data_IF_389280275379
#
_entry.id   IF_389280275379
#
_cell.length_a   1.000
_cell.length_b   1.000
_cell.length_c   1.000
_cell.angle_alpha   90.00
_cell.angle_beta   90.00
_cell.angle_gamma   90.00
#
_symmetry.space_group_name_H-M   'P 1'
#
loop_
_entity.id
_entity.type
_entity.pdbx_description
1 polymer ?
#
# COMPACT_ATOMS: atom_id res chain seq x y z
N UNK A 1 -3.19 -37.14 -1.36
CA UNK A 1 -4.01 -36.52 -0.82
C UNK A 1 -4.35 -34.67 -1.69
N UNK A 2 -5.17 -34.75 -1.82
CA UNK A 2 -6.03 -33.26 -3.22
C UNK A 2 -5.53 -32.12 -2.26
N UNK A 3 -4.63 -31.58 -2.98
CA UNK A 3 -4.55 -29.99 -2.60
C UNK A 3 -5.48 -28.97 -2.32
N UNK A 4 -5.95 -28.55 -1.50
CA UNK A 4 -7.03 -27.25 -1.27
C UNK A 4 -6.30 -26.18 -2.06
N UNK A 5 -6.19 -26.02 -3.00
CA UNK A 5 -5.65 -24.72 -3.74
C UNK A 5 -6.08 -23.47 -2.68
N UNK A 6 -4.67 -22.53 -2.17
CA UNK A 6 -5.29 -21.74 -1.10
C UNK A 6 -5.95 -20.39 -2.14
N UNK A 7 -6.43 -20.44 -3.37
CA UNK A 7 -7.25 -19.61 -4.21
C UNK A 7 -8.46 -20.22 -4.08
N UNK A 8 -9.30 -18.54 -3.48
CA UNK A 8 -10.76 -18.81 -4.06
C UNK A 8 -11.61 -18.13 -2.01
N UNK A 9 -11.18 -18.49 -1.40
CA UNK A 9 -11.85 -18.24 -0.12
C UNK A 9 -11.64 -16.79 0.31
N UNK A 10 -13.00 -16.00 -0.16
CA UNK A 10 -12.80 -14.34 0.28
C UNK A 10 -13.05 -14.32 1.57
N UNK A 11 -11.75 -14.26 2.40
CA UNK A 11 -11.81 -14.11 3.88
C UNK A 11 -12.94 -12.60 4.05
N UNK A 12 -13.64 -13.44 4.67
CA UNK A 12 -15.17 -12.63 5.06
C UNK A 12 -14.71 -12.20 6.67
N UNK A 13 -14.67 -10.98 7.02
CA UNK A 13 -14.16 -10.26 8.04
C UNK A 13 -16.03 -9.83 8.85
N UNK A 14 -15.85 -10.00 9.71
CA UNK A 14 -17.24 -9.30 10.76
C UNK A 14 -17.20 -7.80 10.58
N UNK A 15 -17.49 -7.02 11.02
CA UNK A 15 -17.98 -5.62 11.15
C UNK A 15 -16.64 -5.54 12.63
N UNK A 16 -15.66 -4.08 12.38
CA UNK A 16 -14.78 -3.90 13.42
C UNK A 16 -15.89 -3.09 14.25
N UNK A 17 -14.90 -3.55 15.59
CA UNK A 17 -15.20 -2.62 16.66
C UNK A 17 -15.03 -0.94 16.53
N UNK A 18 -15.62 0.05 17.42
CA UNK A 18 -15.34 1.05 17.15
C UNK A 18 -13.26 1.82 17.20
N UNK A 19 -12.69 0.95 17.69
CA UNK A 19 -11.68 1.27 17.98
C UNK A 19 -10.65 0.76 17.17
N UNK A 20 -11.23 -0.20 16.04
CA UNK A 20 -10.31 -0.72 14.88
C UNK A 20 -10.74 0.10 13.58
N UNK A 21 -10.03 -0.26 12.74
CA UNK A 21 -10.63 0.16 10.83
C UNK A 21 -10.11 -1.04 10.53
N UNK A 22 -11.89 -1.19 9.19
CA UNK A 22 -11.61 -2.26 8.29
C UNK A 22 -10.20 -1.91 6.77
N UNK A 23 -10.22 -0.48 7.15
CA UNK A 23 -9.01 0.20 5.92
C UNK A 23 -8.12 0.14 6.73
N UNK A 24 -6.32 -0.28 5.72
CA UNK A 24 -5.37 0.17 6.29
C UNK A 24 -4.66 1.36 5.13
N UNK A 25 -3.88 1.55 5.35
CA UNK A 25 -3.13 2.73 4.17
C UNK A 25 -2.18 2.54 4.24
N UNK A 26 -1.63 2.37 3.49
CA UNK A 26 0.25 2.45 2.51
C UNK A 26 0.19 3.69 2.19
N UNK A 27 1.06 5.05 3.12
CA UNK A 27 1.20 5.97 2.57
C UNK A 27 2.44 6.38 2.21
N UNK A 28 2.44 6.92 1.16
CA UNK A 28 3.55 6.94 0.10
C UNK A 28 4.41 8.26 0.90
N UNK A 29 3.99 9.14 1.73
CA UNK A 29 5.20 9.84 2.44
C UNK A 29 4.92 9.73 4.41
N UNK A 30 5.93 10.29 4.93
CA UNK A 30 6.24 10.29 6.37
C UNK A 30 6.35 11.71 6.45
N UNK A 31 6.45 11.80 8.03
CA UNK A 31 6.63 13.74 8.54
C UNK A 31 8.52 13.84 8.05
N UNK A 32 8.34 15.42 7.79
CA UNK A 32 9.41 16.11 7.44
C UNK A 32 10.94 15.46 8.25
N UNK A 33 11.12 14.55 9.39
CA UNK A 33 12.02 13.83 9.99
C UNK A 33 12.16 12.25 10.29
N UNK A 34 11.17 11.87 9.14
CA UNK A 34 10.86 10.30 9.41
C UNK A 34 12.40 10.11 8.11
N UNK A 35 13.00 8.76 8.91
CA UNK A 35 13.67 7.96 8.42
C UNK A 35 13.67 7.24 7.23
N UNK A 36 14.11 7.33 6.15
CA UNK A 36 13.98 5.82 5.50
C UNK A 36 14.98 4.55 6.07
N UNK A 37 13.82 3.53 5.65
CA UNK A 37 14.83 2.29 6.06
C UNK A 37 15.56 2.49 4.66
N UNK A 38 17.41 2.44 5.48
CA UNK A 38 18.89 2.42 4.17
C UNK A 38 18.26 1.12 3.22
N UNK A 39 17.25 0.29 3.37
CA UNK A 39 17.59 -0.78 2.58
C UNK A 39 16.31 -0.43 1.54
N UNK A 40 16.06 0.73 1.09
CA UNK A 40 15.07 1.31 0.02
C UNK A 40 15.73 2.33 -1.10
N UNK A 41 15.87 1.07 -2.17
CA UNK A 41 16.87 2.01 -3.07
C UNK A 41 16.95 3.70 -3.14
N UNK A 42 17.88 4.23 -3.50
CA UNK A 42 17.88 5.91 -3.61
C UNK A 42 16.81 6.29 -4.69
N UNK A 43 16.70 6.25 -5.74
CA UNK A 43 15.61 6.24 -6.96
C UNK A 43 13.97 6.41 -6.26
N UNK A 44 14.17 5.65 -5.26
CA UNK A 44 12.00 5.96 -4.18
C UNK A 44 12.77 6.75 -3.26
N UNK A 45 13.56 6.58 -3.02
CA UNK A 45 13.84 7.73 -1.30
C UNK A 45 13.59 9.29 -1.72
N UNK A 46 14.31 9.65 -3.43
CA UNK A 46 14.05 10.78 -3.85
C UNK A 46 12.79 11.32 -4.83
N UNK A 47 11.72 10.22 -4.57
CA UNK A 47 10.60 10.90 -5.73
C UNK A 47 9.82 11.43 -3.69
N UNK A 48 8.72 12.33 -4.70
CA UNK A 48 7.97 12.67 -3.83
C UNK A 48 6.70 11.75 -3.84
N UNK A 49 5.87 12.27 -2.52
CA UNK A 49 4.68 11.79 -2.18
C UNK A 49 3.61 11.10 -3.45
N UNK A 50 3.53 12.12 -4.09
CA UNK A 50 2.93 12.42 -5.56
C UNK A 50 3.00 11.33 -6.95
N UNK A 51 4.77 11.49 -6.62
CA UNK A 51 5.64 10.60 -7.92
C UNK A 51 5.55 9.05 -7.12
N UNK A 52 5.98 8.71 -5.95
CA UNK A 52 6.05 7.76 -5.40
C UNK A 52 4.64 6.89 -5.77
N UNK A 53 2.99 7.81 -5.44
CA UNK A 53 1.86 7.21 -5.41
C UNK A 53 1.38 6.91 -7.22
N UNK A 54 1.97 7.83 -8.12
CA UNK A 54 2.06 7.83 -9.13
C UNK A 54 2.40 6.49 -9.85
N UNK A 55 3.72 6.61 -9.77
CA UNK A 55 4.65 4.91 -10.09
C UNK A 55 4.04 3.47 -9.09
N UNK A 56 3.54 3.89 -8.11
CA UNK A 56 2.07 2.14 -7.58
C UNK A 56 1.61 2.34 -8.31
N UNK A 57 0.39 3.55 -9.07
CA UNK A 57 -0.91 3.19 -9.55
C UNK A 57 -0.60 2.67 -11.52
N UNK A 58 0.44 3.39 -11.37
CA UNK A 58 0.90 2.79 -13.33
C UNK A 58 1.45 1.76 -12.95
N UNK A 59 2.49 1.19 -12.06
CA UNK A 59 2.59 -0.08 -12.43
C UNK A 59 1.39 -1.32 -11.94
N UNK A 60 0.75 -1.11 -11.08
CA UNK A 60 0.07 -1.96 -10.05
C UNK A 60 0.90 -2.65 -9.15
N UNK A 61 1.93 -2.14 -8.64
CA UNK A 61 2.72 -2.76 -7.87
C UNK A 61 3.22 -2.23 -6.91
N UNK A 62 3.09 -2.37 -5.17
CA UNK A 62 3.62 -2.10 -4.21
C UNK A 62 5.07 -2.72 -3.60
N UNK A 63 6.07 -2.19 -3.97
CA UNK A 63 7.05 -2.83 -3.84
C UNK A 63 7.40 -2.63 -2.23
N UNK A 64 7.91 -3.84 -1.59
CA UNK A 64 8.19 -3.98 0.15
C UNK A 64 9.51 -3.88 0.68
N UNK A 65 10.45 -3.80 1.36
CA UNK A 65 11.58 -3.57 2.05
C UNK A 65 11.44 -3.94 3.46
N UNK A 66 12.59 -4.11 3.42
CA UNK A 66 12.52 -4.84 5.40
C UNK A 66 12.62 -3.82 6.28
N UNK A 67 11.77 -3.77 6.96
CA UNK A 67 11.57 -2.78 8.03
C UNK A 67 12.60 -2.61 8.79
N UNK A 68 13.19 -1.86 9.63
CA UNK A 68 14.54 -1.12 10.49
C UNK A 68 14.88 -2.78 11.94
N UNK A 69 15.73 -3.21 11.47
CA UNK A 69 15.76 -4.54 12.50
C UNK A 69 15.63 -5.37 12.35
N UNK A 70 14.94 -5.53 11.24
CA UNK A 70 14.53 -7.09 10.45
C UNK A 70 15.52 -7.83 9.44
N UNK A 71 15.53 -8.55 8.24
CA UNK A 71 15.33 -9.10 7.18
C UNK A 71 14.12 -9.19 6.26
N UNK A 72 12.97 -10.13 6.79
CA UNK A 72 11.95 -10.33 6.16
C UNK A 72 11.44 -8.45 5.04
N UNK A 73 11.60 -8.93 4.01
CA UNK A 73 11.04 -8.11 3.14
C UNK A 73 9.58 -7.79 3.91
N UNK A 74 8.86 -6.49 3.54
CA UNK A 74 7.26 -6.35 4.10
C UNK A 74 6.77 -5.70 3.41
N UNK A 75 5.84 -5.21 3.29
CA UNK A 75 5.08 -3.73 2.60
C UNK A 75 4.20 -3.49 4.03
N UNK A 76 4.36 -2.27 4.56
CA UNK A 76 3.76 -1.88 5.70
C UNK A 76 2.40 -1.00 5.39
N UNK A 77 1.41 -1.08 6.20
CA UNK A 77 0.24 -0.53 6.28
C UNK A 77 0.21 0.17 7.62
N UNK A 78 -0.87 1.40 8.05
CA UNK A 78 -1.20 2.32 9.05
C UNK A 78 -2.58 1.64 8.99
N UNK A 79 -3.07 1.41 10.07
CA UNK A 79 -4.81 0.92 10.60
C UNK A 79 -5.13 2.79 10.79
N UNK A 80 -5.75 3.10 10.65
CA UNK A 80 -6.17 4.61 10.34
C UNK A 80 -7.60 4.88 10.55
N UNK A 81 -8.74 4.84 11.72
CA UNK A 81 -9.99 5.07 11.77
C UNK A 81 -10.11 6.95 11.59
N UNK A 82 -10.74 6.89 10.99
CA UNK A 82 -10.78 8.74 10.39
C UNK A 82 -10.36 9.62 11.83
N UNK A 83 -10.29 9.56 13.04
CA UNK A 83 -9.83 10.43 13.72
C UNK A 83 -8.09 10.22 13.82
N UNK A 84 -7.85 9.26 13.61
CA UNK A 84 -6.73 8.58 13.77
C UNK A 84 -5.63 9.01 12.50
N UNK A 85 -6.65 9.18 10.99
CA UNK A 85 -6.10 8.96 9.79
C UNK A 85 -5.76 10.71 10.18
N UNK A 86 -6.60 11.42 10.43
CA UNK A 86 -6.00 13.46 11.04
C UNK A 86 -5.76 13.63 12.12
N UNK A 87 -5.30 12.93 12.58
CA UNK A 87 -4.01 13.17 13.64
C UNK A 87 -2.81 12.02 13.12
N UNK A 88 -2.26 11.41 12.26
CA UNK A 88 -1.31 10.96 11.06
C UNK A 88 -1.14 11.82 10.77
N UNK A 89 -1.83 12.80 9.75
CA UNK A 89 -1.61 13.85 8.58
C UNK A 89 -1.66 15.20 9.61
N UNK A 90 -2.36 15.48 10.18
CA UNK A 90 -2.40 17.03 10.97
C UNK A 90 -1.27 16.96 11.82
N UNK A 91 -0.88 16.14 12.99
CA UNK A 91 -0.24 16.10 13.52
C UNK A 91 1.25 15.23 13.65
N UNK A 92 1.42 14.46 12.69
CA UNK A 92 2.36 13.69 12.61
C UNK A 92 3.19 13.87 11.18
N UNK A 93 2.82 15.17 10.59
CA UNK A 93 2.87 15.56 9.13
C UNK A 93 2.85 14.59 7.98
N UNK A 94 2.52 13.65 8.10
CA UNK A 94 1.55 12.74 7.06
C UNK A 94 1.13 13.37 5.60
N UNK A 95 2.13 13.26 4.44
CA UNK A 95 1.53 13.50 3.71
C UNK A 95 0.36 13.16 3.04
N UNK A 96 -0.61 13.48 2.81
CA UNK A 96 -2.27 12.66 2.35
C UNK A 96 -2.23 11.92 0.55
N UNK A 97 -1.29 11.31 0.59
CA UNK A 97 -0.45 10.74 -0.22
C UNK A 97 -0.93 9.06 0.02
N UNK A 98 -1.33 7.80 -0.75
CA UNK A 98 -1.44 6.63 -0.42
C UNK A 98 -2.34 5.67 -0.99
N UNK A 99 -2.40 4.34 -1.14
CA UNK A 99 -2.88 3.37 -1.63
C UNK A 99 -3.96 2.92 -0.41
N UNK A 100 -5.42 2.66 -0.17
CA UNK A 100 -6.02 1.98 1.12
C UNK A 100 -6.40 0.51 0.44
N UNK A 101 -6.11 -0.01 1.39
CA UNK A 101 -6.30 -1.56 1.11
C UNK A 101 -7.77 -2.08 2.48
N UNK A 102 -8.13 -3.08 2.15
CA UNK A 102 -9.11 -3.71 3.37
C UNK A 102 -8.11 -4.87 4.35
N UNK A 103 -8.56 -5.15 5.48
CA UNK A 103 -7.52 -6.14 6.48
C UNK A 103 -7.87 -7.62 5.86
N UNK A 104 -9.31 -7.20 5.56
CA UNK A 104 -9.16 -8.95 4.38
C UNK A 104 -8.10 -9.08 3.39
N UNK A 105 -7.84 -8.15 2.71
CA UNK A 105 -6.95 -8.00 1.45
C UNK A 105 -5.95 -8.26 2.23
N UNK A 106 -5.21 -7.56 3.47
CA UNK A 106 -3.47 -7.72 3.82
C UNK A 106 -3.55 -9.10 4.54
N UNK A 107 -4.65 -10.12 5.25
CA UNK A 107 -4.51 -11.20 5.77
C UNK A 107 -4.76 -12.04 4.64
N UNK A 108 -5.06 -11.89 3.54
CA UNK A 108 -4.94 -12.68 1.97
C UNK A 108 -3.09 -13.21 1.79
N UNK A 109 -2.27 -12.35 2.20
CA UNK A 109 -0.96 -12.05 2.08
C UNK A 109 -0.04 -13.13 3.40
N UNK A 110 -1.33 -13.51 4.27
CA UNK A 110 -0.43 -13.55 5.24
C UNK A 110 0.17 -12.87 5.97
N UNK A 111 -0.25 -11.22 6.25
CA UNK A 111 -0.43 -10.37 6.50
C UNK A 111 -0.76 -9.84 8.11
N UNK A 112 -0.52 -8.69 9.02
CA UNK A 112 -1.36 -8.74 10.17
C UNK A 112 -0.61 -7.88 10.87
N UNK A 113 -1.42 -7.36 12.08
CA UNK A 113 -0.57 -6.27 12.89
C UNK A 113 0.94 -6.64 13.57
N UNK A 114 1.31 -5.74 13.57
CA UNK A 114 2.58 -5.57 14.60
C UNK A 114 2.76 -5.40 15.86
N UNK A 115 3.72 -6.20 16.71
CA UNK A 115 3.19 -6.36 18.42
C UNK A 115 4.40 -4.93 18.66
N UNK A 116 3.88 -4.29 19.31
CA UNK A 116 4.90 -2.93 19.84
C UNK A 116 4.79 -3.64 21.54
N UNK A 117 6.47 -3.43 21.24
CA UNK A 117 7.10 -4.86 22.75
C UNK A 117 8.35 -3.87 23.78
N UNK A 118 8.82 -4.31 24.48
CA UNK A 118 9.91 -3.96 25.88
C UNK A 118 11.35 -4.42 24.29
N UNK A 119 12.32 -4.09 24.48
CA UNK A 119 13.58 -4.46 24.10
C UNK A 119 13.57 -6.49 24.64
N UNK A 120 13.66 -6.61 25.71
CA UNK A 120 13.83 -8.07 25.90
C UNK A 120 12.64 -8.66 25.14
N UNK A 121 11.80 -8.60 24.92
CA UNK A 121 10.93 -9.41 24.03
C UNK A 121 11.19 -9.07 22.43
N UNK A 122 11.24 -7.69 22.24
CA UNK A 122 11.87 -7.81 20.53
C UNK A 122 12.98 -8.77 20.66
N UNK A 123 13.66 -9.30 21.27
CA UNK A 123 14.88 -10.04 21.20
C UNK A 123 14.55 -11.54 20.81
N UNK A 124 13.55 -11.50 21.55
CA UNK A 124 12.68 -13.04 21.31
C UNK A 124 11.94 -13.45 20.39
N UNK A 125 11.81 -11.83 19.73
CA UNK A 125 11.10 -12.04 18.31
C UNK A 125 12.23 -12.29 17.50
N UNK A 126 13.36 -11.75 17.38
CA UNK A 126 14.06 -11.75 16.60
C UNK A 126 14.74 -12.97 16.57
N UNK A 127 16.02 -13.52 17.42
CA UNK A 127 15.80 -14.84 18.07
C UNK A 127 14.92 -16.15 17.15
N UNK A 128 13.99 -16.20 17.13
CA UNK A 128 12.78 -16.58 16.08
C UNK A 128 12.68 -16.02 15.18
N UNK A 129 13.30 -15.14 14.30
CA UNK A 129 12.86 -14.92 13.11
C UNK A 129 11.79 -14.15 12.98
N UNK A 130 11.15 -13.73 13.63
CA UNK A 130 10.15 -13.00 14.01
C UNK A 130 9.85 -11.55 14.04
N UNK A 131 11.57 -10.63 14.11
CA UNK A 131 11.39 -9.48 14.44
C UNK A 131 10.74 -8.19 13.34
N UNK A 132 10.12 -9.02 12.58
CA UNK A 132 9.43 -8.29 11.47
C UNK A 132 8.38 -8.10 11.86
N UNK A 133 7.76 -8.48 12.96
CA UNK A 133 6.06 -8.84 13.69
C UNK A 133 6.42 -7.72 14.88
N UNK A 134 7.11 -7.41 14.99
CA UNK A 134 7.37 -6.58 16.44
C UNK A 134 8.26 -5.11 16.09
N UNK A 135 8.05 -4.27 17.26
CA UNK A 135 8.79 -2.85 16.97
C UNK A 135 9.04 -2.59 18.52
N UNK A 136 10.19 -2.77 18.43
CA UNK A 136 11.02 -2.21 19.99
C UNK A 136 10.22 -0.76 20.43
N UNK A 137 9.95 -0.46 21.90
CA UNK A 137 9.58 0.12 22.45
C UNK A 137 10.38 1.20 23.29
N UNK A 138 11.05 1.97 22.97
CA UNK A 138 12.31 2.79 23.72
C UNK A 138 12.41 4.01 24.09
N UNK A 139 12.64 5.02 25.19
CA UNK A 139 12.65 6.46 25.33
C UNK A 139 12.43 7.61 24.03
N UNK A 140 11.51 8.30 23.83
CA UNK A 140 11.52 8.88 22.54
C UNK A 140 11.02 7.99 21.37
N UNK A 141 10.31 6.60 21.66
CA UNK A 141 10.21 5.84 20.56
C UNK A 141 9.29 6.70 19.73
N UNK A 142 9.19 7.13 18.27
CA UNK A 142 8.25 7.64 17.57
C UNK A 142 7.21 7.09 17.23
N UNK A 143 7.34 5.68 17.04
CA UNK A 143 6.18 4.66 16.58
C UNK A 143 4.74 4.26 17.13
N UNK A 144 4.74 5.14 18.43
CA UNK A 144 3.52 4.58 19.15
C UNK A 144 2.48 5.45 18.23
N UNK A 145 2.53 6.45 17.82
CA UNK A 145 1.58 7.71 17.14
C UNK A 145 0.77 6.16 15.88
N UNK A 146 1.12 5.23 15.26
CA UNK A 146 0.39 4.19 14.67
C UNK A 146 0.43 2.99 15.25
N UNK A 147 -0.57 1.89 14.50
CA UNK A 147 -0.83 1.38 14.28
C UNK A 147 -0.69 0.55 13.15
N UNK A 148 0.84 0.12 13.35
CA UNK A 148 1.37 -0.58 11.92
C UNK A 148 0.90 -2.17 11.60
N UNK A 149 0.72 -2.48 10.27
CA UNK A 149 0.32 -3.69 10.07
C UNK A 149 1.68 -3.96 8.60
N UNK A 150 1.90 -5.27 8.67
CA UNK A 150 3.00 -5.84 7.44
C UNK A 150 2.35 -6.60 6.95
N UNK A 151 2.20 -6.78 5.89
CA UNK A 151 2.71 -7.93 4.86
C UNK A 151 3.88 -8.65 4.44
N UNK A 152 4.16 -9.89 4.81
CA UNK A 152 5.62 -10.24 4.27
C UNK A 152 5.14 -10.64 3.00
N UNK A 153 6.38 -10.30 2.02
CA UNK A 153 6.52 -11.01 0.45
C UNK A 153 7.26 -12.13 0.59
N UNK A 154 6.90 -12.84 1.40
CA UNK A 154 7.47 -14.38 1.13
C UNK A 154 5.71 -15.27 1.14
N UNK A 155 6.56 -16.44 0.61
CA UNK A 155 4.82 -17.41 0.70
C UNK A 155 5.57 -18.90 0.63
N UNK A 156 4.98 -19.36 1.49
CA UNK A 156 5.60 -21.06 1.72
C UNK A 156 5.21 -22.10 0.65
N UNK A 157 6.07 -22.68 -0.21
CA UNK A 157 5.40 -23.26 -1.45
C UNK A 157 6.38 -24.57 -1.41
N UNK A 158 5.42 -25.45 -0.79
CA UNK A 158 5.99 -27.03 -0.78
C UNK A 158 7.01 -27.34 0.10
N UNK A 159 7.32 -26.62 1.27
CA UNK A 159 7.99 -26.48 1.86
C UNK A 159 9.10 -25.51 1.84
N UNK A 160 9.07 -24.83 1.11
CA UNK A 160 10.29 -23.81 0.29
C UNK A 160 10.16 -22.27 0.28
N UNK A 161 10.71 -21.15 1.06
CA UNK A 161 10.06 -19.81 1.33
C UNK A 161 10.36 -19.37 -0.27
N UNK A 162 9.27 -19.35 -1.01
CA UNK A 162 9.80 -17.86 -2.42
C UNK A 162 9.65 -16.59 -1.50
N UNK A 163 10.67 -15.56 -1.89
CA UNK A 163 10.33 -14.29 -1.50
C UNK A 163 9.65 -13.68 -3.08
N UNK A 164 9.26 -12.63 -3.04
CA UNK A 164 8.84 -11.49 -3.61
C UNK A 164 9.06 -10.15 -4.02
N UNK A 165 9.14 -9.11 -4.47
CA UNK A 165 9.67 -8.33 -4.78
C UNK A 165 8.48 -6.89 -4.45
N UNK A 166 7.06 -7.46 -4.67
CA UNK A 166 6.06 -6.71 -4.77
C UNK A 166 4.75 -7.48 -4.33
N UNK A 167 3.95 -6.28 -3.48
CA UNK A 167 2.29 -6.51 -3.28
C UNK A 167 1.99 -6.34 -4.69
N UNK A 168 1.11 -7.16 -4.98
CA UNK A 168 0.12 -7.17 -6.28
C UNK A 168 -0.78 -6.36 -5.63
N UNK A 169 -1.84 -5.35 -6.85
CA UNK A 169 -2.87 -4.26 -6.23
C UNK A 169 -3.70 -4.25 -7.36
N UNK A 170 -4.20 -5.98 -7.37
CA UNK A 170 -5.52 -6.38 -8.29
C UNK A 170 -6.38 -4.77 -8.44
N UNK A 171 -6.92 -4.38 -7.32
CA UNK A 171 -7.79 -3.58 -6.90
C UNK A 171 -6.90 -2.82 -5.31
N UNK A 172 -6.60 -1.22 -5.64
CA UNK A 172 -6.88 -0.73 -3.88
C UNK A 172 -8.23 -0.56 -3.77
N UNK A 173 -8.91 -0.70 -2.97
CA UNK A 173 -10.03 -0.68 -1.71
C UNK A 173 -9.97 1.30 -2.46
N UNK A 174 -9.20 2.14 -2.29
CA UNK A 174 -9.27 3.60 -2.38
C UNK A 174 -7.87 4.12 -2.36
N UNK A 175 -7.81 5.26 -3.04
CA UNK A 175 -6.86 5.56 -3.51
C UNK A 175 -7.06 6.99 -2.60
N UNK A 176 -6.02 7.30 -1.90
CA UNK A 176 -6.16 8.52 -0.93
C UNK A 176 -5.15 9.61 -1.87
N UNK A 177 -5.56 11.37 -1.54
CA UNK A 177 -4.75 12.05 -2.68
C UNK A 177 -5.31 13.31 -1.37
N UNK A 178 -3.84 14.51 -1.83
CA UNK A 178 -4.19 15.82 -0.70
C UNK A 178 -4.79 17.12 -1.75
N UNK A 179 -5.12 16.53 -3.17
CA UNK A 179 -4.89 17.75 -3.43
C UNK A 179 -6.24 16.96 -4.85
N UNK A 180 -7.62 17.81 -5.08
CA UNK A 180 -8.46 17.43 -5.97
C UNK A 180 -8.22 17.39 -7.38
N UNK A 181 -7.51 18.32 -7.99
CA UNK A 181 -6.54 18.93 -9.43
C UNK A 181 -5.76 17.43 -9.59
N UNK A 182 -5.52 16.78 -8.18
CA UNK A 182 -4.14 16.02 -8.81
C UNK A 182 -4.52 14.87 -9.58
N UNK A 183 -4.11 14.38 -11.21
CA UNK A 183 -3.89 12.61 -11.57
C UNK A 183 -2.97 12.11 -11.79
N UNK A 184 -2.69 11.14 -11.93
CA UNK A 184 -2.02 10.10 -12.50
C UNK A 184 -1.57 9.91 -13.79
N UNK A 185 -0.27 9.55 -13.81
CA UNK A 185 0.04 9.86 -15.47
C UNK A 185 -0.65 8.51 -16.53
N UNK A 186 -0.77 8.55 -17.15
CA UNK A 186 -1.70 7.93 -18.23
C UNK A 186 -0.66 7.21 -18.58
N UNK A 187 -1.14 5.35 -18.41
CA UNK A 187 -0.42 4.28 -18.82
C UNK A 187 -0.91 3.59 -20.19
N UNK A 188 0.16 3.35 -20.78
CA UNK A 188 -0.63 2.32 -22.53
C UNK A 188 -1.06 1.26 -21.79
N UNK A 189 -2.32 1.17 -21.98
CA UNK A 189 -3.43 -0.26 -22.01
C UNK A 189 -3.77 -0.70 -22.71
N UNK A 190 -3.23 -0.51 -24.34
CA UNK A 190 -3.37 -1.42 -25.72
C UNK A 190 -2.50 -0.09 -26.50
N UNK A 191 -3.17 -0.84 -27.95
CA UNK A 191 -2.62 -0.50 -29.14
C UNK A 191 -4.18 0.06 -30.06
N UNK A 192 -4.41 0.65 -30.73
CA UNK A 192 -5.14 0.65 -32.27
C UNK A 192 -4.67 0.98 -32.94
N UNK A 193 -5.21 0.23 -34.31
CA UNK A 193 -4.94 0.81 -35.43
C UNK A 193 -5.03 2.56 -35.83
N UNK A 194 -4.22 3.24 -35.65
CA UNK A 194 -4.06 4.77 -36.11
C UNK A 194 -5.01 5.18 -37.62
N UNK A 195 -5.30 4.46 -38.43
CA UNK A 195 -6.16 4.60 -39.63
C UNK A 195 -7.71 4.53 -39.14
N UNK A 196 -7.93 3.39 -38.41
CA UNK A 196 -9.35 2.37 -38.32
C UNK A 196 -9.96 3.10 -36.95
N UNK A 197 -9.03 2.98 -35.82
CA UNK A 197 -9.32 3.09 -34.39
C UNK A 197 -9.73 2.00 -34.42
N UNK A 198 -9.06 0.84 -34.28
CA UNK A 198 -9.74 -1.22 -34.34
C UNK A 198 -8.33 -1.32 -32.87
N UNK A 199 -8.89 -1.90 -32.18
CA UNK A 199 -7.35 -2.76 -30.96
C UNK A 199 -6.91 -3.54 -32.29
N UNK A 200 -5.49 -3.28 -32.22
CA UNK A 200 -4.49 -3.94 -32.87
C UNK A 200 -3.03 -4.57 -31.74
N UNK A 201 -2.29 -4.77 -31.70
CA UNK A 201 -0.86 -5.42 -31.66
C UNK A 201 0.40 -4.37 -32.06
N UNK A 202 1.06 -4.41 -30.94
CA UNK A 202 2.25 -3.16 -31.03
C UNK A 202 2.88 -3.33 -32.19
N UNK A 203 2.89 -4.68 -32.72
CA UNK A 203 3.97 -5.03 -33.84
C UNK A 203 3.49 -4.49 -35.28
N UNK A 204 2.22 -4.37 -35.40
CA UNK A 204 1.26 -3.80 -36.48
C UNK A 204 2.05 -2.33 -37.07
N UNK A 205 1.86 -2.11 -38.33
CA UNK A 205 2.80 -0.87 -38.65
C UNK A 205 1.78 0.59 -38.56
N UNK A 206 0.74 0.32 -38.54
CA UNK A 206 -0.17 1.33 -37.97
C UNK A 206 -1.03 1.78 -36.57
N UNK A 207 0.14 0.87 -35.57
CA UNK A 207 -0.26 1.02 -34.32
C UNK A 207 0.20 2.03 -33.84
N UNK A 208 -0.63 2.61 -32.60
CA UNK A 208 -0.77 3.83 -31.95
C UNK A 208 -1.08 3.33 -30.44
N UNK A 209 -0.06 3.60 -29.58
CA UNK A 209 -0.47 3.48 -27.81
C UNK A 209 -1.76 3.86 -27.25
N UNK A 210 -2.59 3.46 -26.78
CA UNK A 210 -3.88 4.03 -26.03
C UNK A 210 -3.27 4.64 -24.64
N UNK A 211 -3.51 5.64 -24.94
CA UNK A 211 -3.29 5.71 -23.14
C UNK A 211 -4.77 6.39 -22.54
N UNK A 212 -4.50 5.81 -21.47
CA UNK A 212 -5.72 5.67 -19.76
C UNK A 212 -4.75 6.18 -18.72
N UNK A 213 -6.18 6.35 -17.98
CA UNK A 213 -5.83 6.47 -16.56
C UNK A 213 -5.42 4.79 -16.22
N UNK A 214 -4.87 4.89 -15.19
CA UNK A 214 -3.95 3.23 -14.49
C UNK A 214 -5.27 2.58 -14.50
N UNK A 215 -5.78 1.64 -14.43
CA UNK A 215 -6.75 0.52 -13.84
C UNK A 215 -7.24 1.18 -12.70
N UNK A 216 -6.24 0.89 -11.55
CA UNK A 216 -6.55 1.95 -10.06
C UNK A 216 -7.05 2.52 -9.80
N UNK A 217 -6.72 3.55 -10.62
CA UNK A 217 -7.86 4.89 -10.65
C UNK A 217 -9.22 4.52 -11.40
N UNK A 218 -9.48 4.05 -11.94
CA UNK A 218 -10.55 4.00 -12.61
C UNK A 218 -11.06 3.00 -12.40
N UNK A 219 -11.16 1.99 -11.08
CA UNK A 219 -11.74 1.14 -10.70
C UNK A 219 -11.73 1.16 -8.89
N UNK A 220 -10.99 2.39 -8.30
CA UNK A 220 -10.90 2.43 -6.73
C UNK A 220 -11.78 3.62 -6.82
N UNK A 221 -12.20 3.81 -5.06
CA UNK A 221 -13.42 4.99 -4.82
C UNK A 221 -11.22 6.24 -4.57
N UNK A 222 -12.03 7.15 -4.98
CA UNK A 222 -10.84 8.08 -4.12
C UNK A 222 -11.45 8.78 -2.85
N UNK A 223 -9.88 8.90 -2.61
CA UNK A 223 -10.34 9.73 -0.98
C UNK A 223 -9.67 11.08 -0.96
N UNK A 224 -10.68 12.21 -1.19
CA UNK A 224 -9.82 13.13 -1.12
C UNK A 224 -9.53 13.87 -0.05
N UNK A 225 -8.45 14.20 0.54
CA UNK A 225 -8.38 14.66 2.26
C UNK A 225 -8.94 16.12 2.10
N UNK A 226 -9.52 16.71 3.04
CA UNK A 226 -10.13 17.80 3.06
C UNK A 226 -9.48 18.74 4.13
N UNK A 227 -8.23 19.87 4.20
CA UNK A 227 -8.06 20.58 5.44
C UNK A 227 -8.88 20.73 6.24
N UNK A 228 -9.32 21.65 6.07
CA UNK A 228 -10.51 22.57 6.76
C UNK A 228 -11.51 21.73 7.67
N UNK A 229 -11.95 20.28 7.19
CA UNK A 229 -12.76 19.73 8.11
C UNK A 229 -11.93 18.06 8.43
N UNK A 230 -11.01 18.57 8.48
CA UNK A 230 -10.51 17.11 8.82
C UNK A 230 -10.63 15.72 8.70
N UNK A 231 -11.23 15.46 7.44
CA UNK A 231 -12.57 14.27 6.77
C UNK A 231 -11.96 13.80 5.23
N UNK A 232 -12.34 12.66 4.69
CA UNK A 232 -11.61 12.81 3.45
C UNK A 232 -13.60 12.38 2.75
N UNK A 233 -13.79 13.23 1.81
CA UNK A 233 -14.60 13.57 0.69
C UNK A 233 -14.02 12.66 0.03
N UNK A 234 -15.43 11.37 0.10
CA UNK A 234 -15.25 9.96 -1.08
C UNK A 234 -15.75 10.63 -2.65
N UNK A 235 -15.56 9.95 -3.61
CA UNK A 235 -15.66 9.79 -4.74
C UNK A 235 -15.69 8.70 -5.53
N UNK A 236 -16.74 8.29 -6.10
CA UNK A 236 -16.92 6.77 -6.92
C UNK A 236 -16.04 6.92 -7.57
N UNK A 237 -15.06 5.33 -8.25
CA UNK A 237 -14.35 5.03 -9.43
C UNK A 237 -14.90 6.10 -10.39
N UNK A 238 -13.90 6.88 -11.36
CA UNK A 238 -13.99 7.06 -12.96
C UNK A 238 -14.73 8.56 -12.24
N UNK A 239 -15.31 9.18 -11.21
CA UNK A 239 -15.77 9.97 -11.09
C UNK A 239 -14.53 11.63 -11.03
N UNK A 240 -13.58 11.53 -10.83
CA UNK A 240 -12.36 12.30 -11.20
C UNK A 240 -11.72 11.80 -12.59
N UNK A 241 -12.13 12.41 -13.73
CA UNK A 241 -11.07 12.10 -14.82
C UNK A 241 -10.53 13.69 -14.67
#
# INVERSE_FOLDING_TARGET
MARVSKDSRQLVLQAVGPAQSDTLIHFTSRGENASFTPKVPEQYRQMTAQDRLDSILGSGRLYGYPPFGAQQTCVCFSESPPDHLAHLITDRGFGPWGVVVTRAGVLKHDGGAVAYVTDDVYTRFAEAGLAHWAVPIRENSQWMHEREWRAPLCEEVNGTVKQYSCFSMASAHAILIGDPGWRPTPVTTGYANGFTGEQTYPDDQAAVPVQELPEMWRKSTIWVWNPETQLVDEYPAGTLT
#
